data_IF_566426498389
#
_entry.id   IF_566426498389
#
_cell.length_a   1.000
_cell.length_b   1.000
_cell.length_c   1.000
_cell.angle_alpha   90.00
_cell.angle_beta   90.00
_cell.angle_gamma   90.00
#
_symmetry.space_group_name_H-M   'P 1'
#
loop_
_entity.id
_entity.type
_entity.pdbx_description
1 polymer ?
#
# COMPACT_ATOMS: atom_id res chain seq x y z
N UNK A 1 14.93 2.16 -5.36
CA UNK A 1 14.01 2.25 -3.96
C UNK A 1 14.09 3.65 -3.03
N UNK A 2 12.98 3.90 -2.74
CA UNK A 2 13.24 5.04 -2.28
C UNK A 2 12.54 5.28 -0.40
N UNK A 3 12.78 5.80 0.03
CA UNK A 3 12.56 6.11 1.35
C UNK A 3 10.39 6.53 1.26
N UNK A 4 9.92 6.04 1.85
CA UNK A 4 8.70 6.68 2.02
C UNK A 4 7.88 7.08 3.40
N UNK A 5 7.57 8.30 3.85
CA UNK A 5 6.86 8.79 4.78
C UNK A 5 5.09 7.99 4.95
N UNK A 6 5.02 7.83 5.81
CA UNK A 6 3.35 7.49 5.81
C UNK A 6 1.94 8.31 6.43
N UNK A 7 0.98 8.42 6.08
CA UNK A 7 0.50 9.46 6.68
C UNK A 7 0.03 8.89 8.37
N UNK A 8 0.15 7.78 8.58
CA UNK A 8 0.18 7.07 9.99
C UNK A 8 1.10 7.39 10.80
N UNK A 9 2.16 7.92 10.33
CA UNK A 9 3.45 7.93 11.02
C UNK A 9 4.39 6.88 11.48
N UNK A 10 4.14 6.17 10.33
CA UNK A 10 4.75 4.77 9.48
C UNK A 10 5.90 5.33 8.55
N UNK A 11 7.33 4.63 8.42
CA UNK A 11 8.67 4.71 7.62
C UNK A 11 8.31 3.28 6.94
N UNK A 12 8.51 3.57 5.18
CA UNK A 12 8.79 1.92 4.64
C UNK A 12 9.71 2.57 3.73
N UNK A 13 9.87 1.67 2.35
CA UNK A 13 10.51 1.68 1.02
C UNK A 13 9.44 1.17 0.25
N UNK A 14 9.61 1.88 -1.06
CA UNK A 14 8.80 0.73 -2.66
C UNK A 14 9.38 1.65 -3.84
N UNK A 15 8.67 1.26 -4.75
CA UNK A 15 9.51 1.78 -6.05
C UNK A 15 9.77 3.11 -6.25
N UNK A 16 10.56 3.28 -7.07
CA UNK A 16 11.03 4.70 -7.36
C UNK A 16 9.85 5.86 -7.74
N UNK A 17 8.96 5.11 -8.37
CA UNK A 17 7.80 5.88 -8.95
C UNK A 17 6.68 6.20 -7.87
N UNK A 18 6.77 6.00 -6.68
CA UNK A 18 5.96 6.17 -5.78
C UNK A 18 5.96 7.77 -5.74
N UNK A 19 4.91 8.04 -5.16
CA UNK A 19 4.35 9.49 -5.26
C UNK A 19 3.18 10.18 -3.57
N UNK A 20 3.34 11.12 -3.48
CA UNK A 20 2.00 11.03 -2.56
C UNK A 20 0.82 10.92 -3.31
N UNK A 21 -0.14 10.61 -2.54
CA UNK A 21 -1.14 10.12 -3.10
C UNK A 21 -1.58 8.26 -3.06
N UNK A 22 -0.32 7.52 -3.63
CA UNK A 22 -0.49 6.52 -2.94
C UNK A 22 -0.44 5.59 -2.37
N UNK A 23 -1.59 4.61 -2.24
CA UNK A 23 -2.29 3.63 -0.96
C UNK A 23 -1.20 2.78 -1.21
N UNK A 24 -0.93 2.11 0.62
CA UNK A 24 -0.14 1.09 0.65
C UNK A 24 -1.42 0.24 1.28
N UNK A 25 -1.29 -1.15 0.17
CA UNK A 25 -2.43 -1.83 0.70
C UNK A 25 -2.31 -3.30 0.95
N UNK A 26 -2.47 -4.34 2.40
CA UNK A 26 -2.41 -5.95 1.94
C UNK A 26 -3.08 -6.29 1.37
N UNK A 27 -3.05 -6.94 -0.01
CA UNK A 27 -4.26 -7.94 -0.21
C UNK A 27 -4.13 -9.09 0.59
N UNK A 28 -5.71 -9.89 0.69
CA UNK A 28 -5.37 -11.26 1.29
C UNK A 28 -4.84 -12.33 0.52
N UNK A 29 -4.12 -13.17 0.96
CA UNK A 29 -3.36 -14.20 0.18
C UNK A 29 -1.92 -14.01 -0.62
N UNK A 30 -1.58 -12.41 0.12
CA UNK A 30 -0.14 -11.77 -0.42
C UNK A 30 0.27 -10.99 0.51
N UNK A 31 1.90 -11.99 0.15
CA UNK A 31 2.93 -12.09 1.55
C UNK A 31 3.86 -10.69 2.07
N UNK A 32 3.90 -9.76 1.39
CA UNK A 32 4.04 -8.47 1.69
C UNK A 32 2.83 -6.82 0.76
N UNK A 33 2.71 -6.30 1.71
CA UNK A 33 2.14 -4.55 1.47
C UNK A 33 2.57 -4.65 -0.17
N UNK A 34 1.51 -3.97 -0.69
CA UNK A 34 1.92 -3.50 -2.03
C UNK A 34 1.45 -1.76 -2.38
N UNK A 35 1.91 -1.20 -3.23
CA UNK A 35 1.64 0.32 -3.68
C UNK A 35 0.92 0.05 -4.47
N UNK A 36 -0.44 1.00 -4.21
CA UNK A 36 -1.21 1.31 -5.61
C UNK A 36 -1.25 2.94 -5.57
N UNK A 37 -2.17 2.73 -6.80
CA UNK A 37 -2.54 4.10 -7.58
C UNK A 37 -3.52 4.05 -8.49
N UNK A 38 -4.36 5.04 -7.92
CA UNK A 38 -5.31 5.67 -8.73
C UNK A 38 -4.93 6.18 -10.09
N UNK A 39 -6.03 5.55 -10.98
CA UNK A 39 -5.76 5.35 -12.55
C UNK A 39 -7.12 6.04 -13.64
N UNK A 40 -8.00 6.44 -12.67
CA UNK A 40 -9.38 6.78 -13.43
C UNK A 40 -9.43 8.38 -12.93
N UNK A 41 -9.92 9.35 -13.12
CA UNK A 41 -10.79 9.92 -13.02
C UNK A 41 -12.05 10.17 -11.60
N UNK A 42 -12.60 8.79 -11.80
CA UNK A 42 -13.85 8.14 -11.08
C UNK A 42 -13.61 7.91 -9.48
N UNK A 43 -11.96 7.32 -9.93
CA UNK A 43 -11.49 6.71 -8.43
C UNK A 43 -11.96 5.28 -8.23
N UNK A 44 -12.62 4.78 -9.07
CA UNK A 44 -12.87 3.30 -9.20
C UNK A 44 -11.41 2.32 -8.97
N UNK A 45 -10.76 2.61 -10.35
CA UNK A 45 -9.37 1.37 -10.31
C UNK A 45 -7.93 1.94 -10.17
N UNK A 46 -7.59 1.47 -10.02
CA UNK A 46 -5.93 0.89 -9.34
C UNK A 46 -4.93 -0.01 -10.10
N UNK A 47 -4.07 0.58 -10.28
CA UNK A 47 -2.72 0.08 -10.55
C UNK A 47 -2.00 -0.51 -9.87
N UNK A 48 -1.26 -1.60 -9.94
CA UNK A 48 0.23 -2.14 -8.56
C UNK A 48 1.38 -1.31 -8.97
N UNK A 49 2.16 -0.58 -8.42
CA UNK A 49 3.11 0.38 -8.38
C UNK A 49 4.45 -1.18 -8.54
N UNK A 50 3.96 -1.86 -7.21
CA UNK A 50 4.93 -2.65 -6.74
C UNK A 50 5.13 -3.02 -5.12
N UNK A 51 6.08 -3.71 -4.52
CA UNK A 51 5.66 -4.27 -2.89
C UNK A 51 6.59 -2.87 -2.22
N UNK A 52 6.02 -3.22 -1.22
CA UNK A 52 6.13 -1.76 -0.21
C UNK A 52 7.13 -2.70 1.18
N UNK A 53 7.94 -2.53 1.55
CA UNK A 53 8.29 -2.37 2.94
C UNK A 53 8.21 -1.42 3.80
N UNK A 54 7.24 -1.72 5.14
CA UNK A 54 6.83 -0.25 5.87
C UNK A 54 6.82 -1.33 7.32
N UNK A 55 7.84 -0.82 7.86
CA UNK A 55 8.33 -0.84 9.62
C UNK A 55 7.27 -0.95 10.25
N UNK A 56 7.14 -2.04 11.13
CA UNK A 56 6.01 -2.39 11.88
C UNK A 56 4.68 -3.03 11.28
N UNK A 57 4.87 -3.21 10.41
CA UNK A 57 3.75 -3.90 9.04
C UNK A 57 3.91 -5.23 8.81
N UNK A 58 5.02 -5.61 8.47
CA UNK A 58 5.51 -6.65 7.29
C UNK A 58 5.09 -8.39 7.78
N UNK A 59 5.06 -8.15 9.58
CA UNK A 59 5.43 -9.01 10.60
C UNK A 59 3.93 -9.67 11.00
N UNK A 60 3.16 -9.09 9.91
CA UNK A 60 1.43 -9.70 10.42
C UNK A 60 1.26 -8.26 11.75
N UNK A 61 1.78 -7.65 12.19
CA UNK A 61 1.75 -6.92 13.29
C UNK A 61 0.49 -6.10 12.97
N UNK A 62 0.00 -5.20 11.68
CA UNK A 62 -0.76 -4.70 11.30
C UNK A 62 -2.46 -5.77 11.44
N UNK A 63 -1.83 -6.93 11.13
CA UNK A 63 -3.35 -7.78 10.83
C UNK A 63 -3.75 -8.24 12.30
N UNK A 64 -2.97 -7.85 13.58
CA UNK A 64 -3.60 -8.34 14.43
C UNK A 64 -4.59 -6.90 14.61
N UNK A 65 -4.41 -5.66 14.58
CA UNK A 65 -4.75 -4.83 14.63
C UNK A 65 -6.07 -4.74 14.09
N UNK A 66 -7.32 -5.20 13.81
CA UNK A 66 -8.26 -5.37 12.62
C UNK A 66 -8.79 -4.58 11.83
N UNK A 67 -7.74 -4.03 11.17
CA UNK A 67 -7.63 -3.02 9.95
C UNK A 67 -8.91 -3.28 9.20
N UNK A 68 -9.52 -1.96 8.62
CA UNK A 68 -10.85 -1.50 7.95
C UNK A 68 -10.32 -2.36 6.43
N UNK A 69 -11.46 -2.94 5.63
CA UNK A 69 -11.17 -3.71 4.95
C UNK A 69 -12.34 -3.16 3.80
N UNK A 70 -11.13 -3.07 2.68
CA UNK A 70 -12.16 -2.47 1.37
C UNK A 70 -11.74 -3.26 0.19
N UNK A 71 -12.38 -3.03 -0.82
CA UNK A 71 -12.56 -3.70 -2.65
C UNK A 71 -11.92 -2.52 -2.84
N UNK A 72 -10.94 -3.30 -3.82
CA UNK A 72 -9.91 -2.71 -4.98
C UNK A 72 -10.17 -3.29 -6.18
N UNK A 73 -10.21 -2.70 -7.27
CA UNK A 73 -10.77 -2.69 -8.56
C UNK A 73 -9.33 -2.58 -9.27
N UNK A 74 -8.38 -3.63 -9.86
CA UNK A 74 -7.31 -3.55 -10.78
C UNK A 74 -7.30 -3.53 -11.84
N UNK A 75 -6.54 -2.61 -12.79
CA UNK A 75 -6.30 -2.78 -14.19
C UNK A 75 -5.00 -3.63 -14.27
#
# INVERSE_FOLDING_TARGET
MRPLALSGGHLGYGPESAEPGDEIVIFYGVKAPLIVRKVDVDGTAYKILGPAHVCGVMQGQFMDTNPPRQKYVLI
#
